data_IF_418618691225
#
_entry.id   IF_418618691225
#
_cell.length_a   1.000
_cell.length_b   1.000
_cell.length_c   1.000
_cell.angle_alpha   90.00
_cell.angle_beta   90.00
_cell.angle_gamma   90.00
#
_symmetry.space_group_name_H-M   'P 1'
#
loop_
_entity.id
_entity.type
_entity.pdbx_description
1 polymer ?
#
# COMPACT_ATOMS: atom_id res chain seq x y z
N UNK A 1 -19.93 -6.89 -17.00
CA UNK A 1 -20.05 -7.52 -15.55
C UNK A 1 -19.98 -6.57 -14.39
N UNK A 2 -21.16 -6.44 -13.60
CA UNK A 2 -21.24 -5.35 -12.90
C UNK A 2 -20.04 -5.47 -11.74
N UNK A 3 -18.81 -4.36 -11.91
CA UNK A 3 -18.26 -3.71 -10.76
C UNK A 3 -18.42 -3.67 -9.39
N UNK A 4 -19.10 -5.00 -8.40
CA UNK A 4 -18.84 -4.43 -7.31
C UNK A 4 -17.68 -4.94 -6.86
N UNK A 5 -17.13 -4.23 -5.99
CA UNK A 5 -16.04 -4.66 -5.05
C UNK A 5 -16.36 -5.72 -4.22
N UNK A 6 -15.91 -7.21 -3.98
CA UNK A 6 -15.72 -8.22 -3.58
C UNK A 6 -16.29 -7.41 -2.00
N UNK A 7 -16.98 -7.92 -1.39
CA UNK A 7 -17.35 -7.08 0.26
C UNK A 7 -16.08 -7.86 0.70
N UNK A 8 -15.49 -7.67 1.64
CA UNK A 8 -14.22 -7.99 2.20
C UNK A 8 -14.64 -9.71 2.92
N UNK A 9 -15.39 -10.47 3.20
CA UNK A 9 -15.61 -11.93 3.17
C UNK A 9 -15.96 -12.44 1.63
N UNK A 10 -16.43 -12.49 0.80
CA UNK A 10 -16.05 -12.69 -0.65
C UNK A 10 -14.68 -12.88 -1.28
N UNK A 11 -14.18 -11.73 -0.93
CA UNK A 11 -13.04 -11.78 -1.32
C UNK A 11 -12.26 -12.67 -0.86
N UNK A 12 -12.22 -12.43 1.08
CA UNK A 12 -11.18 -13.76 1.62
C UNK A 12 -11.78 -15.04 0.77
N UNK A 13 -13.02 -15.54 0.32
CA UNK A 13 -13.21 -16.80 0.19
C UNK A 13 -12.83 -17.25 -1.32
N UNK A 14 -12.78 -16.14 -2.00
CA UNK A 14 -12.03 -16.12 -3.50
C UNK A 14 -10.58 -16.52 -3.49
N UNK A 15 -9.50 -15.43 -2.70
CA UNK A 15 -8.38 -15.95 -2.05
C UNK A 15 -8.57 -17.04 -1.43
N UNK A 16 -9.43 -17.60 -0.93
CA UNK A 16 -9.30 -19.59 -0.27
C UNK A 16 -9.65 -20.35 -1.36
N UNK A 17 -10.15 -19.98 -1.94
CA UNK A 17 -10.91 -20.61 -3.36
C UNK A 17 -9.07 -20.66 -4.27
N UNK A 18 -8.71 -19.38 -4.43
CA UNK A 18 -7.66 -19.85 -5.35
C UNK A 18 -6.40 -20.17 -4.86
N UNK A 19 -6.34 -20.29 -3.47
CA UNK A 19 -4.93 -20.33 -2.86
C UNK A 19 -5.29 -22.65 -2.69
N UNK A 20 -6.47 -23.31 -2.90
CA UNK A 20 -6.99 -24.21 -2.87
C UNK A 20 -6.33 -24.89 -4.73
N UNK A 21 -6.73 -24.00 -5.53
CA UNK A 21 -6.42 -24.82 -6.59
C UNK A 21 -5.16 -24.16 -7.45
N UNK A 22 -4.46 -23.57 -6.52
CA UNK A 22 -2.99 -23.48 -6.94
C UNK A 22 -2.00 -24.41 -6.35
N UNK A 23 -2.62 -24.69 -4.62
CA UNK A 23 -1.99 -25.95 -4.27
C UNK A 23 -2.43 -27.52 -5.36
N UNK A 24 -3.26 -27.36 -6.03
CA UNK A 24 -3.33 -28.69 -7.25
C UNK A 24 -2.38 -28.25 -8.13
N UNK A 25 -2.59 -27.23 -8.70
CA UNK A 25 -1.62 -26.96 -9.66
C UNK A 25 -0.30 -27.53 -9.39
N UNK A 26 0.34 -27.18 -8.28
CA UNK A 26 1.55 -27.20 -7.39
C UNK A 26 1.92 -28.97 -7.22
N UNK A 27 0.36 -29.70 -6.96
CA UNK A 27 0.82 -30.96 -6.54
C UNK A 27 1.21 -32.17 -8.02
N UNK A 28 1.10 -31.45 -9.55
CA UNK A 28 1.81 -31.98 -10.48
C UNK A 28 2.98 -32.48 -10.31
N UNK A 29 4.00 -31.62 -9.63
CA UNK A 29 5.25 -32.20 -9.16
C UNK A 29 5.30 -33.23 -8.26
N UNK A 30 4.38 -33.89 -7.43
CA UNK A 30 4.77 -35.06 -7.18
C UNK A 30 4.39 -36.32 -7.84
N UNK A 31 3.18 -35.92 -8.42
CA UNK A 31 3.29 -37.06 -9.63
C UNK A 31 4.19 -37.57 -10.55
N UNK A 32 5.27 -36.40 -10.84
CA UNK A 32 6.24 -36.39 -11.95
C UNK A 32 7.73 -37.16 -11.44
N UNK A 33 7.45 -37.56 -9.74
CA UNK A 33 8.45 -37.90 -9.29
C UNK A 33 7.53 -39.39 -8.25
N UNK A 34 7.51 -40.24 -8.76
CA UNK A 34 6.56 -41.13 -8.24
C UNK A 34 7.40 -42.18 -7.12
N UNK A 35 8.66 -42.22 -7.15
CA UNK A 35 9.61 -43.16 -6.21
C UNK A 35 10.73 -42.81 -6.10
N UNK A 36 11.13 -42.48 -4.98
CA UNK A 36 12.56 -41.83 -4.80
C UNK A 36 12.40 -41.39 -3.30
N UNK A 37 13.58 -41.25 -2.88
CA UNK A 37 14.30 -40.27 -1.47
C UNK A 37 13.84 -38.87 -1.42
N UNK A 38 13.35 -38.29 -2.27
CA UNK A 38 13.19 -37.12 -2.24
C UNK A 38 11.57 -36.56 -2.60
N UNK A 39 10.83 -37.83 -2.83
CA UNK A 39 9.26 -37.60 -2.92
C UNK A 39 8.57 -36.75 -1.39
N UNK A 40 9.16 -36.50 -0.46
CA UNK A 40 8.73 -36.02 0.67
C UNK A 40 8.73 -34.78 0.16
N UNK A 41 9.78 -34.04 0.00
CA UNK A 41 10.23 -32.72 -0.37
C UNK A 41 9.27 -32.03 -1.59
N UNK A 42 9.42 -32.76 -2.84
CA UNK A 42 7.92 -31.97 -3.90
C UNK A 42 6.60 -31.89 -3.26
N UNK A 43 6.75 -32.40 -1.55
CA UNK A 43 5.17 -32.23 -0.78
C UNK A 43 5.21 -30.55 -0.61
N UNK A 44 6.36 -30.17 -0.74
CA UNK A 44 6.87 -28.67 0.13
C UNK A 44 6.26 -27.47 -0.74
N UNK A 45 6.42 -27.90 -2.26
CA UNK A 45 5.67 -27.12 -3.70
C UNK A 45 4.37 -26.87 -3.17
N UNK A 46 3.32 -27.61 -3.44
CA UNK A 46 1.55 -27.71 -2.89
C UNK A 46 1.77 -26.61 -1.63
N UNK A 47 2.41 -26.92 -0.28
CA UNK A 47 2.04 -26.40 0.95
C UNK A 47 2.47 -25.18 0.59
N UNK A 48 3.80 -24.66 0.12
CA UNK A 48 4.12 -23.36 0.01
C UNK A 48 3.62 -22.66 -1.22
N UNK A 49 2.70 -23.27 -2.21
CA UNK A 49 1.73 -22.47 -3.25
C UNK A 49 0.77 -22.03 -2.47
N UNK A 50 -0.09 -22.43 -1.12
CA UNK A 50 -1.23 -22.52 -0.38
C UNK A 50 -0.65 -20.88 0.60
N UNK A 51 0.77 -21.10 0.84
CA UNK A 51 1.47 -19.60 1.40
C UNK A 51 1.75 -18.34 0.71
N UNK A 52 1.89 -18.87 -0.32
CA UNK A 52 2.84 -17.62 -1.07
C UNK A 52 1.18 -16.92 -2.07
N UNK A 53 0.19 -17.95 -2.09
CA UNK A 53 -0.84 -17.64 -3.28
C UNK A 53 -1.70 -16.50 -2.84
N UNK A 54 -1.53 -15.13 -3.47
CA UNK A 54 -2.65 -13.69 -3.29
C UNK A 54 -2.92 -13.84 -4.59
N UNK A 55 -4.05 -12.98 -4.23
CA UNK A 55 -4.91 -12.27 -5.69
C UNK A 55 -4.26 -11.14 -5.85
N UNK A 56 -3.99 -10.27 -5.16
CA UNK A 56 -3.13 -9.47 -5.50
C UNK A 56 -2.07 -9.39 -6.35
N UNK A 57 -1.51 -8.52 -7.50
CA UNK A 57 -0.59 -8.88 -7.97
C UNK A 57 0.68 -8.26 -7.65
N UNK A 58 0.60 -7.00 -7.02
CA UNK A 58 1.57 -6.21 -5.80
C UNK A 58 2.53 -7.06 -4.91
N UNK A 59 1.21 -7.79 -4.04
CA UNK A 59 1.30 -8.35 -2.60
C UNK A 59 2.51 -9.65 -2.97
N UNK A 60 1.54 -10.65 -4.26
CA UNK A 60 1.86 -11.77 -4.78
C UNK A 60 3.64 -11.45 -5.44
N UNK A 61 4.13 -10.53 -6.04
CA UNK A 61 5.11 -10.02 -6.62
C UNK A 61 6.11 -9.71 -5.44
N UNK A 62 5.79 -8.76 -4.72
CA UNK A 62 6.84 -8.69 -3.41
C UNK A 62 7.19 -10.19 -2.92
N UNK A 63 6.02 -10.80 -2.38
CA UNK A 63 6.01 -12.18 -1.40
C UNK A 63 6.64 -12.84 -2.36
N UNK A 64 7.02 -13.21 -3.40
CA UNK A 64 7.25 -14.57 -4.69
C UNK A 64 8.95 -14.27 -4.67
N UNK A 65 8.91 -12.47 -5.00
CA UNK A 65 10.92 -12.33 -4.64
C UNK A 65 10.98 -12.47 -3.48
N UNK A 66 10.50 -11.93 -2.01
CA UNK A 66 11.17 -12.52 -1.17
C UNK A 66 10.80 -13.69 -0.64
N UNK A 67 10.58 -14.71 -1.17
CA UNK A 67 10.26 -15.89 -0.80
C UNK A 67 11.44 -16.65 -1.35
N UNK A 68 11.81 -16.40 -2.61
CA UNK A 68 13.01 -16.59 -3.83
C UNK A 68 14.39 -16.44 -3.14
N UNK A 69 14.66 -15.18 -2.68
CA UNK A 69 15.59 -14.46 -1.18
C UNK A 69 15.74 -15.77 -1.12
N UNK A 70 14.63 -15.77 0.09
CA UNK A 70 14.73 -16.57 1.44
C UNK A 70 15.27 -17.96 1.11
N UNK A 71 14.90 -18.78 0.23
CA UNK A 71 14.97 -19.62 -0.32
C UNK A 71 16.31 -20.11 -0.45
N UNK A 72 17.33 -18.86 -1.20
CA UNK A 72 18.86 -19.00 -1.64
C UNK A 72 19.35 -18.68 -0.20
N UNK A 73 19.02 -17.64 0.59
CA UNK A 73 19.36 -17.60 2.01
C UNK A 73 19.78 -18.67 3.13
N UNK A 74 18.56 -19.24 2.55
CA UNK A 74 18.41 -20.92 3.46
C UNK A 74 19.23 -22.04 2.85
N UNK A 75 19.18 -22.16 1.09
CA UNK A 75 20.16 -22.89 0.82
C UNK A 75 21.44 -22.34 1.35
N UNK A 76 22.14 -21.56 1.46
CA UNK A 76 23.19 -21.05 1.54
C UNK A 76 23.80 -21.44 2.83
N UNK A 77 22.71 -21.19 4.21
CA UNK A 77 23.37 -21.64 5.19
C UNK A 77 23.21 -23.05 5.47
N UNK A 78 22.26 -23.97 4.81
CA UNK A 78 21.82 -25.72 4.87
C UNK A 78 23.58 -25.85 4.10
N UNK A 79 24.19 -25.08 3.68
CA UNK A 79 25.34 -26.06 2.75
C UNK A 79 26.41 -25.72 4.18
N UNK A 80 26.48 -24.37 4.13
CA UNK A 80 27.04 -24.06 4.90
C UNK A 80 27.23 -24.78 6.55
N UNK A 81 26.71 -25.08 6.71
CA UNK A 81 26.46 -25.86 8.11
C UNK A 81 26.60 -27.20 7.59
N UNK A 82 26.43 -27.91 6.53
CA UNK A 82 26.73 -29.65 6.09
C UNK A 82 28.20 -29.65 5.82
N UNK A 83 28.41 -28.50 5.53
CA UNK A 83 30.34 -28.69 5.53
C UNK A 83 30.62 -28.53 6.55
N UNK A 84 30.69 -27.31 7.13
CA UNK A 84 31.32 -27.55 8.65
C UNK A 84 30.98 -28.55 9.93
N UNK A 85 29.85 -29.14 9.51
CA UNK A 85 29.98 -30.98 10.52
C UNK A 85 30.48 -31.55 9.94
N UNK A 86 30.32 -31.98 8.71
CA UNK A 86 31.17 -33.03 7.54
C UNK A 86 32.14 -32.64 7.23
N UNK A 87 32.84 -31.85 7.71
CA UNK A 87 34.84 -31.33 7.77
C UNK A 87 35.30 -30.94 9.53
N UNK A 88 34.32 -31.40 10.63
CA UNK A 88 34.70 -31.24 11.89
C UNK A 88 34.25 -33.06 12.24
N UNK A 89 33.32 -33.32 11.80
CA UNK A 89 33.09 -34.97 11.97
C UNK A 89 34.34 -36.03 10.93
N UNK A 90 35.04 -36.50 11.83
CA UNK A 90 35.40 -37.90 11.03
C UNK A 90 34.60 -39.12 10.29
N UNK A 91 33.38 -39.16 10.59
CA UNK A 91 31.90 -39.68 10.07
C UNK A 91 31.17 -38.84 8.97
N UNK A 92 30.39 -39.75 8.21
CA UNK A 92 28.73 -38.76 8.03
C UNK A 92 28.59 -37.99 8.76
N UNK A 93 27.38 -36.96 7.80
CA UNK A 93 26.96 -35.81 8.80
C UNK A 93 25.98 -36.56 9.71
N UNK A 94 26.25 -35.25 10.71
CA UNK A 94 25.83 -35.87 12.04
C UNK A 94 24.61 -34.84 12.36
N UNK A 95 23.02 -35.27 12.16
CA UNK A 95 21.91 -34.75 12.41
C UNK A 95 21.95 -33.74 13.70
N UNK A 96 21.95 -34.13 14.84
CA UNK A 96 22.14 -34.21 16.19
C UNK A 96 22.78 -32.08 16.19
N UNK A 97 24.34 -32.54 15.73
CA UNK A 97 25.02 -31.57 16.18
C UNK A 97 24.13 -30.86 14.72
N UNK A 98 24.00 -30.71 13.70
CA UNK A 98 23.42 -29.83 12.35
C UNK A 98 22.16 -29.17 13.33
N UNK A 99 21.29 -29.65 14.11
CA UNK A 99 20.29 -29.45 14.61
C UNK A 99 20.93 -28.09 15.80
N UNK A 100 22.10 -28.51 16.95
CA UNK A 100 22.03 -27.52 17.71
C UNK A 100 22.79 -26.28 16.87
N UNK A 101 23.63 -26.27 15.63
CA UNK A 101 24.68 -25.39 14.83
C UNK A 101 23.20 -24.39 14.33
N UNK A 102 22.32 -25.22 14.08
CA UNK A 102 20.94 -24.42 13.45
C UNK A 102 20.51 -23.44 13.86
N UNK A 103 20.61 -23.81 15.66
CA UNK A 103 19.04 -23.34 16.16
C UNK A 103 19.62 -21.62 16.14
N UNK A 104 20.90 -21.56 16.57
CA UNK A 104 20.88 -19.86 16.86
C UNK A 104 20.91 -19.46 15.72
N UNK A 105 21.10 -19.63 14.01
CA UNK A 105 21.36 -19.55 12.90
C UNK A 105 19.83 -18.81 12.96
N UNK A 106 18.64 -19.75 12.83
CA UNK A 106 17.36 -19.53 13.42
C UNK A 106 17.11 -18.43 13.87
N UNK A 107 17.65 -17.72 14.64
CA UNK A 107 17.34 -16.68 15.58
C UNK A 107 17.69 -15.17 14.89
N UNK A 108 18.84 -15.54 14.31
CA UNK A 108 19.15 -14.75 13.11
C UNK A 108 18.26 -14.03 11.80
N UNK A 109 17.96 -15.58 11.50
CA UNK A 109 16.30 -15.74 10.29
C UNK A 109 15.45 -14.78 10.77
N UNK A 110 15.08 -15.02 12.23
CA UNK A 110 13.74 -14.59 12.45
C UNK A 110 13.66 -13.29 12.61
N UNK A 111 14.98 -12.28 12.97
CA UNK A 111 14.85 -11.22 12.46
C UNK A 111 14.58 -10.72 11.25
N UNK A 112 14.32 -11.26 10.66
CA UNK A 112 13.74 -11.16 9.50
C UNK A 112 12.23 -11.22 9.65
N UNK A 113 11.76 -11.68 10.36
CA UNK A 113 9.88 -11.62 10.63
C UNK A 113 9.73 -10.07 10.07
N UNK A 114 8.31 -9.57 10.15
CA UNK A 114 7.84 -8.79 10.03
C UNK A 114 7.41 -7.74 11.27
N UNK A 115 6.96 -9.16 12.06
CA UNK A 115 6.64 -8.96 13.64
C UNK A 115 8.04 -8.21 14.64
N UNK A 116 9.01 -8.38 13.98
CA UNK A 116 10.14 -7.93 14.76
C UNK A 116 10.21 -5.86 14.34
N UNK A 117 9.94 -6.07 13.16
CA UNK A 117 9.86 -4.40 13.07
C UNK A 117 11.32 -4.24 12.05
N UNK A 118 11.93 -5.52 11.80
CA UNK A 118 13.12 -4.89 11.19
C UNK A 118 13.19 -4.57 10.00
N UNK A 119 14.44 -3.86 9.31
CA UNK A 119 14.32 -3.88 8.02
C UNK A 119 14.49 -4.95 6.69
N UNK A 120 14.87 -6.15 7.94
CA UNK A 120 15.34 -7.46 7.33
C UNK A 120 14.43 -7.75 6.22
N UNK A 121 12.94 -7.56 7.01
CA UNK A 121 11.91 -8.10 6.65
C UNK A 121 10.95 -7.85 5.36
N UNK A 122 11.99 -6.45 4.76
CA UNK A 122 11.74 -6.60 3.49
C UNK A 122 12.76 -6.90 2.17
N UNK A 123 13.56 -7.83 2.73
CA UNK A 123 14.68 -8.59 2.05
C UNK A 123 13.91 -9.75 1.71
N UNK A 124 13.95 -10.91 2.44
CA UNK A 124 13.65 -11.78 2.69
C UNK A 124 12.49 -12.24 3.37
N UNK A 125 12.43 -13.67 3.25
CA UNK A 125 11.21 -13.89 3.59
C UNK A 125 11.59 -14.76 4.55
N UNK A 126 11.54 -14.56 6.15
CA UNK A 126 11.90 -15.86 7.76
C UNK A 126 11.48 -16.92 7.90
N UNK A 127 10.22 -17.00 7.24
CA UNK A 127 9.66 -18.43 7.14
C UNK A 127 10.35 -18.91 6.37
N UNK A 128 10.40 -18.71 5.24
CA UNK A 128 11.08 -19.22 4.03
C UNK A 128 12.43 -19.80 4.44
N UNK A 129 13.56 -18.82 4.88
CA UNK A 129 15.21 -18.91 5.26
C UNK A 129 14.70 -19.56 6.13
N UNK A 130 14.35 -20.17 7.03
CA UNK A 130 14.66 -21.08 8.33
C UNK A 130 13.99 -22.36 7.81
N UNK A 131 12.60 -22.45 6.80
CA UNK A 131 11.99 -23.64 6.57
C UNK A 131 13.45 -24.33 5.58
N UNK A 132 13.61 -23.24 4.53
CA UNK A 132 14.78 -24.02 3.41
C UNK A 132 16.19 -24.44 4.18
N UNK A 133 16.10 -23.69 5.56
CA UNK A 133 17.96 -24.50 6.22
C UNK A 133 17.03 -25.33 7.62
N UNK A 134 15.99 -25.58 8.14
CA UNK A 134 16.51 -26.20 9.01
C UNK A 134 15.66 -28.00 8.49
N UNK A 135 14.69 -28.00 7.41
CA UNK A 135 14.25 -29.17 6.91
C UNK A 135 15.20 -30.37 6.08
N UNK A 136 16.22 -29.70 5.63
CA UNK A 136 17.45 -30.29 5.27
C UNK A 136 18.46 -31.14 6.08
N UNK A 137 18.46 -30.02 7.23
CA UNK A 137 19.35 -30.40 8.34
C UNK A 137 18.93 -31.47 8.70
N UNK A 138 17.49 -31.40 9.58
CA UNK A 138 16.97 -32.39 10.39
C UNK A 138 16.37 -33.62 10.21
N UNK A 139 16.16 -33.25 8.69
CA UNK A 139 15.73 -34.18 7.64
C UNK A 139 16.84 -34.89 6.37
N UNK A 140 17.71 -34.97 6.57
CA UNK A 140 18.87 -35.32 5.72
C UNK A 140 19.11 -36.61 4.58
N UNK A 141 18.76 -37.48 5.11
CA UNK A 141 18.68 -38.62 4.66
C UNK A 141 19.99 -38.84 3.95
N UNK A 142 20.80 -39.01 4.84
CA UNK A 142 22.21 -39.00 4.03
C UNK A 142 22.64 -38.32 3.31
N UNK A 143 22.17 -37.12 2.86
CA UNK A 143 22.26 -35.86 1.63
C UNK A 143 21.92 -34.53 1.71
N UNK A 144 22.39 -33.68 2.83
CA UNK A 144 21.91 -32.74 3.25
C UNK A 144 22.13 -31.94 1.96
N UNK A 145 23.28 -31.44 1.00
CA UNK A 145 23.31 -31.06 0.14
C UNK A 145 21.92 -31.29 -1.13
N UNK A 146 21.96 -32.46 -1.50
CA UNK A 146 20.60 -32.62 -2.69
C UNK A 146 19.46 -32.54 -1.44
N UNK A 147 19.42 -32.43 -0.20
CA UNK A 147 18.08 -32.25 0.14
C UNK A 147 17.65 -30.96 0.47
N UNK A 148 18.75 -29.93 0.50
CA UNK A 148 18.75 -28.40 0.48
C UNK A 148 18.36 -28.13 -0.72
N UNK A 149 19.44 -28.09 -1.44
CA UNK A 149 18.81 -27.96 -3.25
C UNK A 149 17.22 -28.03 -3.81
N UNK A 150 16.71 -29.79 -3.10
CA UNK A 150 15.50 -29.85 -3.26
C UNK A 150 14.28 -29.09 -2.62
N UNK A 151 14.42 -28.82 -1.53
CA UNK A 151 13.97 -27.85 -0.80
C UNK A 151 14.28 -26.49 -1.36
N UNK A 152 14.98 -26.28 -1.36
CA UNK A 152 14.97 -24.21 -2.12
C UNK A 152 13.91 -24.45 -3.40
N UNK A 153 14.56 -25.54 -4.41
CA UNK A 153 13.76 -25.95 -5.50
C UNK A 153 11.74 -25.23 -5.15
N UNK A 154 11.60 -26.60 -4.80
CA UNK A 154 10.11 -27.00 -4.20
C UNK A 154 9.84 -24.77 -3.87
N UNK A 155 10.40 -24.74 -3.41
CA UNK A 155 9.48 -22.79 -2.53
C UNK A 155 9.74 -22.29 -3.66
N UNK A 156 10.72 -22.06 -4.51
CA UNK A 156 11.35 -21.11 -5.70
C UNK A 156 9.76 -21.81 -6.58
N UNK A 157 9.80 -22.90 -6.72
CA UNK A 157 8.70 -23.54 -7.84
C UNK A 157 7.29 -23.19 -7.45
N UNK A 158 6.76 -23.16 -6.19
CA UNK A 158 5.66 -23.26 -5.46
C UNK A 158 5.44 -21.19 -5.37
N UNK A 159 6.20 -20.65 -5.33
CA UNK A 159 6.30 -18.89 -5.60
C UNK A 159 6.57 -18.58 -6.69
N UNK A 160 7.07 -19.06 -7.96
CA UNK A 160 6.45 -18.84 -9.54
C UNK A 160 5.39 -19.12 -9.99
N UNK A 161 5.09 -20.40 -9.48
CA UNK A 161 3.74 -20.86 -10.38
C UNK A 161 2.93 -19.78 -9.87
N UNK A 162 2.72 -19.64 -8.44
CA UNK A 162 1.60 -18.19 -8.12
C UNK A 162 1.87 -17.16 -8.44
N UNK A 163 3.20 -16.67 -8.60
CA UNK A 163 2.94 -15.33 -9.10
C UNK A 163 3.04 -15.54 -11.02
N UNK A 164 3.10 -16.78 -11.81
CA UNK A 164 2.87 -16.70 -13.30
C UNK A 164 0.75 -16.94 -13.29
N UNK A 165 0.22 -17.41 -12.31
CA UNK A 165 -0.98 -17.68 -12.14
C UNK A 165 -1.88 -16.45 -11.98
N UNK A 166 -1.11 -16.12 -11.41
CA UNK A 166 -1.78 -14.46 -10.98
C UNK A 166 -1.97 -13.71 -12.08
N UNK A 167 -0.55 -13.30 -12.55
CA UNK A 167 0.30 -12.51 -13.58
C UNK A 167 -0.94 -12.86 -14.77
N UNK A 168 -1.01 -14.33 -15.21
CA UNK A 168 -2.19 -14.70 -15.93
C UNK A 168 -3.64 -13.87 -15.86
N UNK A 169 -3.69 -13.83 -14.64
CA UNK A 169 -5.27 -13.88 -14.04
C UNK A 169 -5.59 -12.23 -14.60
N UNK A 170 -4.12 -11.40 -13.90
CA UNK A 170 -4.18 -9.58 -14.22
C UNK A 170 -4.06 -9.93 -15.72
N UNK A 171 -3.54 -10.36 -16.84
CA UNK A 171 -3.63 -9.93 -17.85
C UNK A 171 -4.60 -10.00 -18.78
N UNK A 172 -5.61 -11.47 -18.35
CA UNK A 172 -7.13 -11.68 -18.49
C UNK A 172 -8.27 -10.47 -18.03
N UNK A 173 -8.19 -9.56 -17.01
CA UNK A 173 -8.65 -8.71 -16.08
C UNK A 173 -9.54 -9.52 -15.24
N UNK A 174 -9.14 -11.20 -14.77
CA UNK A 174 -10.21 -11.81 -13.72
C UNK A 174 -9.46 -11.89 -12.64
N UNK A 175 -8.50 -10.80 -12.12
CA UNK A 175 -8.11 -10.78 -11.03
C UNK A 175 -9.44 -9.89 -10.31
N UNK A 176 -9.90 -9.85 -8.96
CA UNK A 176 -10.76 -9.51 -8.26
C UNK A 176 -10.07 -7.97 -7.79
N UNK A 177 -10.24 -6.87 -8.32
CA UNK A 177 -9.92 -5.53 -7.39
C UNK A 177 -9.95 -5.54 -6.24
N UNK A 178 -9.01 -5.40 -5.52
CA UNK A 178 -8.99 -5.20 -3.89
C UNK A 178 -8.86 -3.89 -3.64
N UNK A 179 -8.51 -2.66 -4.57
CA UNK A 179 -8.49 -1.49 -4.84
C UNK A 179 -9.82 -0.99 -5.02
N UNK A 180 -10.81 0.48 -4.52
CA UNK A 180 -11.52 1.00 -5.13
C UNK A 180 -10.83 2.00 -6.38
N UNK A 181 -11.46 2.21 -7.54
CA UNK A 181 -11.08 1.89 -9.01
C UNK A 181 -10.76 3.86 -8.52
N UNK A 182 -9.32 4.11 -9.39
CA UNK A 182 -8.26 5.18 -8.61
C UNK A 182 -9.41 6.29 -9.10
N UNK A 183 -10.14 6.93 -9.56
CA UNK A 183 -11.03 8.14 -9.72
C UNK A 183 -12.10 7.91 -8.61
N UNK A 184 -13.37 6.99 -8.21
CA UNK A 184 -13.57 7.20 -6.61
C UNK A 184 -12.51 7.37 -5.63
N UNK A 185 -11.45 6.60 -5.50
CA UNK A 185 -10.55 6.89 -4.82
C UNK A 185 -10.04 8.34 -4.74
N UNK A 186 -9.80 8.50 -5.69
CA UNK A 186 -9.09 10.47 -5.87
C UNK A 186 -10.47 11.09 -5.18
N UNK A 187 -11.32 10.75 -6.02
CA UNK A 187 -12.36 12.08 -4.84
C UNK A 187 -12.78 12.05 -3.66
N UNK A 188 -12.63 10.46 -3.23
CA UNK A 188 -12.87 10.48 -1.59
C UNK A 188 -11.67 11.31 -0.95
N UNK A 189 -10.27 11.12 -1.47
CA UNK A 189 -8.99 11.92 -0.79
C UNK A 189 -9.04 12.99 -1.00
N UNK A 190 -9.46 13.53 -2.31
CA UNK A 190 -9.94 14.94 -2.68
C UNK A 190 -10.50 15.44 -1.49
N UNK A 191 -11.50 15.10 -1.46
CA UNK A 191 -12.75 15.82 -0.04
C UNK A 191 -12.10 15.69 1.17
N UNK A 192 -11.57 14.21 1.34
CA UNK A 192 -10.52 14.51 2.74
C UNK A 192 -9.29 15.48 3.00
N UNK A 193 -8.85 15.66 1.90
CA UNK A 193 -7.82 16.41 2.12
C UNK A 193 -8.02 17.75 2.06
N UNK A 194 -9.40 18.20 1.06
CA UNK A 194 -9.98 19.42 1.29
C UNK A 194 -10.64 19.90 2.72
N UNK A 195 -11.61 19.04 3.06
CA UNK A 195 -11.64 19.40 4.92
C UNK A 195 -10.61 19.25 5.63
N UNK A 196 -9.69 18.98 5.64
CA UNK A 196 -8.38 18.82 6.40
C UNK A 196 -8.19 20.32 6.85
N UNK A 197 -7.86 20.60 5.45
CA UNK A 197 -7.06 21.87 4.71
C UNK A 197 -8.25 23.53 5.60
N UNK A 198 -9.35 23.10 4.90
CA UNK A 198 -10.54 24.05 5.23
C UNK A 198 -10.89 23.88 7.13
N UNK A 199 -10.66 22.74 7.40
CA UNK A 199 -10.85 22.72 9.35
C UNK A 199 -9.66 23.50 9.58
N UNK A 200 -8.76 23.40 9.05
CA UNK A 200 -7.40 23.63 9.75
C UNK A 200 -6.93 25.26 9.04
N UNK A 201 -7.71 25.67 8.38
CA UNK A 201 -7.72 26.89 7.94
C UNK A 201 -6.52 28.28 8.95
N UNK A 202 -7.68 28.16 9.83
CA UNK A 202 -6.51 29.57 10.80
C UNK A 202 -5.67 28.87 11.81
N UNK A 203 -4.95 27.54 11.53
CA UNK A 203 -4.29 27.21 12.28
C UNK A 203 -3.71 26.01 11.69
N UNK A 204 -3.02 26.51 10.43
CA UNK A 204 -2.20 25.32 9.58
C UNK A 204 -0.74 24.60 9.78
N UNK A 205 0.09 26.68 10.78
CA UNK A 205 0.70 25.93 11.28
C UNK A 205 1.14 25.06 12.54
N UNK A 206 0.30 25.00 13.32
CA UNK A 206 0.40 24.43 14.53
C UNK A 206 0.00 22.56 14.53
N UNK A 207 -0.64 22.28 13.01
CA UNK A 207 -1.35 21.21 12.48
C UNK A 207 -0.61 20.59 11.23
N UNK A 208 0.53 21.19 10.67
CA UNK A 208 1.53 20.86 9.56
C UNK A 208 1.94 19.77 9.11
N UNK A 209 2.50 18.95 10.78
CA UNK A 209 2.79 17.36 10.54
C UNK A 209 1.64 16.31 10.69
N UNK A 210 0.38 17.15 10.31
CA UNK A 210 -1.16 15.78 10.26
C UNK A 210 -1.10 16.17 8.82
N UNK A 211 -1.33 17.48 8.50
CA UNK A 211 -1.51 17.76 6.65
C UNK A 211 -0.58 17.31 5.91
N UNK A 212 1.00 17.17 6.39
CA UNK A 212 1.84 17.29 5.43
C UNK A 212 1.46 15.67 5.75
N UNK A 213 1.16 14.27 6.14
CA UNK A 213 0.86 13.48 6.70
C UNK A 213 -0.80 13.44 5.27
N UNK A 214 -1.57 13.85 5.47
CA UNK A 214 -2.55 13.68 4.92
C UNK A 214 -2.32 13.92 2.81
N UNK A 215 -1.41 15.15 2.91
CA UNK A 215 -0.83 15.54 1.49
C UNK A 215 -0.51 14.39 0.79
N UNK A 216 0.47 13.31 1.84
CA UNK A 216 1.20 12.34 1.31
C UNK A 216 0.34 11.21 0.13
N UNK A 217 -0.54 10.91 1.28
CA UNK A 217 -1.96 10.16 0.51
C UNK A 217 -2.24 10.72 -0.21
N UNK A 218 -3.27 11.85 -0.51
CA UNK A 218 -3.39 12.40 -1.49
C UNK A 218 -2.51 13.05 -2.93
N UNK A 219 -1.20 12.63 -2.62
CA UNK A 219 0.01 12.73 -3.85
C UNK A 219 -0.02 11.39 -4.96
N UNK A 220 -0.34 10.15 -3.83
CA UNK A 220 -0.48 9.04 -4.52
C UNK A 220 -1.55 8.92 -4.92
N UNK A 221 -3.18 9.18 -4.29
CA UNK A 221 -4.75 9.31 -5.41
C UNK A 221 -4.41 9.92 -6.45
N UNK A 222 -3.77 11.24 -6.42
CA UNK A 222 -4.16 11.69 -7.73
C UNK A 222 -3.23 10.93 -8.86
N UNK A 223 -1.88 10.99 -8.67
CA UNK A 223 -0.97 10.43 -9.50
C UNK A 223 -1.58 9.26 -10.15
N UNK A 224 -2.34 8.18 -9.23
CA UNK A 224 -2.87 6.84 -10.06
C UNK A 224 -4.07 7.56 -10.66
N UNK A 225 -4.83 8.04 -10.30
CA UNK A 225 -6.25 8.83 -11.11
C UNK A 225 -6.08 9.37 -12.34
N UNK A 226 -4.94 10.35 -12.41
CA UNK A 226 -4.15 10.91 -13.75
C UNK A 226 -4.24 9.69 -14.76
N UNK A 227 -3.17 8.44 -14.26
CA UNK A 227 -2.68 7.32 -15.04
C UNK A 227 -3.78 6.57 -15.50
N UNK A 228 -4.79 6.44 -14.85
CA UNK A 228 -5.84 5.49 -15.28
C UNK A 228 -7.11 6.84 -15.62
N UNK A 229 -7.41 7.57 -16.15
CA UNK A 229 -8.04 9.13 -16.73
C UNK A 229 -8.65 8.49 -17.94
N UNK A 230 -9.24 8.40 -18.67
CA UNK A 230 -9.72 7.63 -20.12
C UNK A 230 -9.98 8.76 -20.66
N UNK A 231 -9.77 9.85 -20.60
CA UNK A 231 -10.12 11.36 -21.16
C UNK A 231 -8.56 12.47 -20.55
N UNK A 232 -7.99 12.73 -21.64
CA UNK A 232 -7.36 13.89 -21.71
C UNK A 232 -8.05 15.50 -20.44
N UNK A 233 -9.20 15.83 -20.64
CA UNK A 233 -10.09 16.57 -19.87
C UNK A 233 -10.28 16.19 -18.48
N UNK A 234 -10.88 15.02 -18.77
CA UNK A 234 -10.88 14.57 -17.07
C UNK A 234 -9.04 14.80 -16.34
N UNK A 235 -8.32 14.06 -17.07
CA UNK A 235 -7.04 14.51 -16.89
C UNK A 235 -6.71 15.74 -16.36
N UNK A 236 -7.17 17.10 -16.68
CA UNK A 236 -6.42 18.43 -16.75
C UNK A 236 -7.51 19.11 -15.69
N UNK A 237 -8.66 18.13 -15.03
CA UNK A 237 -9.84 18.70 -13.99
C UNK A 237 -8.74 17.95 -12.70
N UNK A 238 -8.27 16.94 -13.06
CA UNK A 238 -7.78 16.03 -11.99
C UNK A 238 -6.28 17.01 -11.48
N UNK A 239 -5.73 17.55 -11.96
CA UNK A 239 -4.56 18.19 -12.11
C UNK A 239 -4.35 19.70 -11.59
N UNK A 240 -5.73 20.33 -12.15
CA UNK A 240 -6.26 21.61 -11.64
C UNK A 240 -6.63 21.41 -10.08
N UNK A 241 -7.28 20.25 -9.69
CA UNK A 241 -8.07 20.93 -8.35
C UNK A 241 -6.50 20.09 -7.75
N UNK A 242 -5.34 18.87 -7.95
CA UNK A 242 -4.61 19.12 -6.81
C UNK A 242 -3.90 19.90 -7.09
N UNK A 243 -3.59 20.91 -8.11
CA UNK A 243 -2.39 22.00 -7.77
C UNK A 243 -3.39 23.00 -6.72
N UNK A 244 -4.73 22.87 -6.95
CA UNK A 244 -5.58 24.39 -6.17
C UNK A 244 -5.08 23.56 -4.66
N UNK A 245 -5.27 22.49 -4.87
CA UNK A 245 -5.16 21.84 -2.94
C UNK A 245 -4.31 22.09 -2.68
N UNK A 246 -2.80 21.68 -3.22
CA UNK A 246 -1.12 22.05 -3.07
C UNK A 246 -1.14 23.42 -2.77
N UNK A 247 -1.80 24.43 -3.65
CA UNK A 247 -1.30 25.75 -3.10
C UNK A 247 -2.25 25.90 -2.11
N UNK A 248 -3.50 25.62 -1.91
CA UNK A 248 -4.19 25.88 -0.13
C UNK A 248 -3.31 25.48 0.86
N UNK A 249 -2.44 24.25 0.70
CA UNK A 249 -1.66 24.38 1.66
C UNK A 249 -0.43 25.22 2.21
N UNK A 250 0.14 25.00 0.77
CA UNK A 250 1.36 26.23 0.56
C UNK A 250 0.84 27.58 1.39
N UNK A 251 0.06 27.93 1.02
CA UNK A 251 -1.18 29.52 1.38
C UNK A 251 -1.18 29.12 2.94
N UNK A 252 -1.51 27.67 3.39
CA UNK A 252 -1.67 28.03 5.34
C UNK A 252 -0.38 28.16 5.91
N UNK A 253 1.04 27.58 5.45
CA UNK A 253 2.19 27.25 5.92
C UNK A 253 3.30 28.75 5.57
N UNK A 254 2.61 29.69 5.50
CA UNK A 254 3.39 30.94 4.62
C UNK A 254 3.13 32.02 5.72
N UNK A 255 2.99 31.29 7.29
CA UNK A 255 2.70 31.85 8.47
C UNK A 255 1.67 32.50 9.35
N UNK A 256 1.74 32.58 10.32
CA UNK A 256 0.85 32.85 11.31
C UNK A 256 -0.11 34.11 10.69
N UNK A 257 -1.60 33.68 10.53
CA UNK A 257 -2.52 35.03 10.83
C UNK A 257 -2.15 35.58 12.15
N UNK A 258 -2.15 37.21 11.82
CA UNK A 258 -2.46 38.11 12.80
C UNK A 258 -3.54 37.69 13.54
N UNK A 259 -4.13 38.54 15.03
CA UNK A 259 -5.14 38.20 15.19
C UNK A 259 -6.35 39.27 14.79
N UNK A 260 -5.71 40.22 14.43
CA UNK A 260 -7.18 41.30 13.36
C UNK A 260 -7.06 40.88 12.44
N UNK A 261 -6.47 40.12 11.72
CA UNK A 261 -6.95 39.56 10.14
C UNK A 261 -8.03 38.16 10.52
N UNK A 262 -7.92 37.67 11.68
CA UNK A 262 -8.95 36.72 12.31
C UNK A 262 -9.87 37.37 12.47
N UNK A 263 -10.06 38.03 13.26
CA UNK A 263 -11.26 38.85 13.58
C UNK A 263 -12.05 39.59 12.17
N UNK A 264 -11.20 40.21 11.41
CA UNK A 264 -12.40 41.15 11.06
C UNK A 264 -11.94 40.50 9.13
N UNK A 265 -11.33 39.16 8.88
CA UNK A 265 -11.23 38.87 7.62
C UNK A 265 -12.11 37.03 7.78
N UNK A 266 -11.35 36.35 8.56
CA UNK A 266 -11.50 34.87 8.76
C UNK A 266 -12.34 34.87 9.49
N UNK A 267 -12.63 35.08 10.41
CA UNK A 267 -13.74 34.69 11.38
C UNK A 267 -15.66 35.14 11.05
N UNK A 268 -15.46 36.03 9.78
CA UNK A 268 -16.95 36.50 9.41
C UNK A 268 -17.38 35.42 8.04
N UNK A 269 -16.31 35.23 7.57
CA UNK A 269 -16.32 34.13 6.64
C UNK A 269 -16.39 32.64 7.58
N UNK A 270 -16.11 32.53 8.37
CA UNK A 270 -16.42 31.09 8.65
C UNK A 270 -17.56 29.92 8.65
N UNK A 271 -18.59 30.73 8.27
CA UNK A 271 -19.82 29.91 7.61
C UNK A 271 -20.21 29.33 6.99
N UNK A 272 -19.72 30.49 5.75
CA UNK A 272 -19.66 30.03 4.35
C UNK A 272 -18.33 29.51 3.35
N UNK A 273 -16.85 29.39 4.63
CA UNK A 273 -16.13 28.57 4.49
C UNK A 273 -17.02 26.51 4.75
N UNK A 274 -17.63 27.03 5.51
CA UNK A 274 -18.49 25.75 6.43
C UNK A 274 -19.03 25.20 5.53
N UNK A 275 -19.79 25.91 5.36
CA UNK A 275 -20.67 25.25 3.91
C UNK A 275 -20.15 25.01 2.86
N UNK A 276 -19.42 25.89 2.45
CA UNK A 276 -18.97 25.41 0.99
C UNK A 276 -17.94 24.17 1.07
N UNK A 277 -17.37 24.20 2.40
CA UNK A 277 -16.71 21.85 2.83
C UNK A 277 -17.78 21.23 2.85
N UNK A 278 -18.65 21.81 3.30
CA UNK A 278 -19.43 20.10 3.40
C UNK A 278 -20.73 19.93 1.97
N UNK A 279 -20.32 20.69 1.47
CA UNK A 279 -20.87 20.73 -0.28
C UNK A 279 -20.36 20.09 -0.91
N UNK A 280 -18.67 20.66 -1.10
CA UNK A 280 -17.54 20.04 -1.72
C UNK A 280 -17.25 18.76 -0.76
N UNK A 281 -17.58 18.31 0.55
CA UNK A 281 -17.40 16.90 0.50
C UNK A 281 -18.45 15.94 0.30
N UNK A 282 -19.29 16.53 0.27
CA UNK A 282 -20.76 15.82 0.34
C UNK A 282 -20.52 14.98 -1.40
N UNK A 283 -20.38 16.27 -2.07
CA UNK A 283 -20.46 15.82 -3.57
C UNK A 283 -19.27 14.92 -4.14
N UNK A 284 -18.15 14.94 -3.73
CA UNK A 284 -16.89 14.10 -3.79
C UNK A 284 -17.15 13.17 -3.31
N UNK A 285 -17.37 12.92 -1.97
CA UNK A 285 -18.06 11.19 -1.41
C UNK A 285 -19.06 10.98 -2.00
N UNK A 286 -20.36 11.56 -2.62
CA UNK A 286 -21.20 10.99 -3.60
C UNK A 286 -20.85 10.31 -4.87
N UNK A 287 -20.18 10.94 -5.19
CA UNK A 287 -19.48 10.64 -6.69
C UNK A 287 -18.64 9.22 -6.89
N UNK A 288 -18.31 8.65 -5.88
CA UNK A 288 -18.04 7.44 -5.74
C UNK A 288 -19.17 6.35 -5.77
N UNK A 289 -20.51 6.79 -5.70
CA UNK A 289 -21.43 5.75 -6.67
C UNK A 289 -21.96 6.58 -7.72
N UNK A 290 -22.41 5.90 -8.41
CA UNK A 290 -22.73 6.05 -9.82
C UNK A 290 -23.84 7.34 -9.93
N UNK A 291 -23.35 8.15 -10.66
CA UNK A 291 -24.53 9.68 -10.30
C UNK A 291 -25.07 8.95 -11.35
N UNK A 292 -27.07 8.79 -11.33
CA UNK A 292 -27.83 7.78 -11.91
C UNK A 292 -28.23 9.22 -13.19
N UNK A 293 -28.34 10.22 -12.79
CA UNK A 293 -28.95 11.66 -13.52
C UNK A 293 -28.27 12.89 -13.29
N UNK A 294 -27.83 13.38 -14.72
CA UNK A 294 -27.20 14.52 -15.17
C UNK A 294 -27.74 15.86 -14.27
N UNK A 295 -28.90 15.60 -14.08
CA UNK A 295 -29.36 16.93 -13.30
C UNK A 295 -29.62 16.96 -12.03
N UNK A 296 -29.16 15.76 -11.42
CA UNK A 296 -28.40 15.94 -10.12
C UNK A 296 -27.11 17.12 -10.06
N UNK A 297 -26.07 17.19 -11.22
CA UNK A 297 -25.12 17.58 -11.08
C UNK A 297 -25.28 19.55 -11.69
N UNK A 298 -26.55 19.67 -12.04
CA UNK A 298 -26.86 21.14 -12.45
C UNK A 298 -27.49 21.09 -11.10
N UNK A 299 -27.89 20.86 -10.17
CA UNK A 299 -28.26 21.38 -8.60
C UNK A 299 -27.70 21.70 -7.80
N UNK A 300 -25.91 21.66 -7.95
CA UNK A 300 -24.86 22.01 -7.06
C UNK A 300 -25.02 23.45 -6.96
N UNK A 301 -25.29 23.96 -5.90
CA UNK A 301 -24.78 25.40 -5.85
C UNK A 301 -23.59 25.88 -5.60
N UNK A 302 -22.35 24.49 -5.46
CA UNK A 302 -20.86 25.25 -5.52
C UNK A 302 -20.68 26.50 -5.95
N UNK A 303 -20.84 26.90 -7.40
CA UNK A 303 -20.35 27.63 -8.33
C UNK A 303 -20.93 29.40 -7.63
N UNK A 304 -21.94 28.98 -7.07
CA UNK A 304 -22.84 30.35 -6.69
C UNK A 304 -21.96 30.76 -4.87
N UNK A 305 -21.84 29.51 -4.11
CA UNK A 305 -21.38 29.61 -3.05
C UNK A 305 -19.67 30.02 -3.17
N UNK A 306 -19.02 29.61 -4.06
CA UNK A 306 -17.36 29.90 -4.45
C UNK A 306 -17.82 31.54 -5.10
N UNK A 307 -18.54 31.62 -5.62
CA UNK A 307 -18.86 33.26 -5.80
C UNK A 307 -19.23 34.11 -5.00
N UNK A 308 -20.14 34.18 -4.02
CA UNK A 308 -20.77 34.95 -2.79
C UNK A 308 -19.78 34.81 -1.82
N UNK A 309 -18.79 33.58 -1.84
CA UNK A 309 -17.41 33.67 -0.59
C UNK A 309 -16.73 34.62 -1.18
N UNK A 310 -16.02 34.33 -2.30
CA UNK A 310 -14.96 35.21 -2.94
C UNK A 310 -15.79 36.83 -3.02
N UNK A 311 -16.72 37.39 -3.56
CA UNK A 311 -17.44 38.48 -3.23
C UNK A 311 -17.22 38.55 -1.63
N UNK A 312 -17.90 37.96 -0.82
CA UNK A 312 -17.07 38.78 0.58
C UNK A 312 -15.76 38.79 1.12
N UNK A 313 -14.87 37.71 0.66
CA UNK A 313 -13.51 37.87 1.02
C UNK A 313 -13.46 39.37 0.13
N UNK A 314 -13.84 39.52 -1.07
CA UNK A 314 -13.16 40.70 -1.42
C UNK A 314 -13.50 42.17 -0.44
N UNK A 315 -14.90 42.20 -0.42
CA UNK A 315 -15.68 43.01 0.55
C UNK A 315 -14.37 43.08 2.04
N UNK A 316 -14.70 41.75 2.87
CA UNK A 316 -13.59 41.89 3.99
C UNK A 316 -12.33 42.29 3.33
N UNK A 317 -11.91 42.13 2.83
CA UNK A 317 -10.15 42.77 2.16
C UNK A 317 -10.67 44.52 2.26
N UNK A 318 -11.21 44.73 1.14
CA UNK A 318 -11.52 46.11 1.46
C UNK A 318 -11.31 46.82 2.39
N UNK A 319 -12.19 46.18 3.34
CA UNK A 319 -12.81 46.79 4.53
C UNK A 319 -11.84 46.68 5.48
N UNK A 320 -10.69 45.66 5.80
CA UNK A 320 -9.48 45.71 6.69
C UNK A 320 -8.90 46.15 6.46
N UNK A 321 -8.21 46.95 4.43
CA UNK A 321 -7.42 48.00 4.31
C UNK A 321 -7.72 49.03 4.79
N UNK A 322 -8.90 49.74 4.83
CA UNK A 322 -9.68 50.87 4.89
C UNK A 322 -9.27 51.28 6.00
N UNK A 323 -9.55 50.11 7.33
CA UNK A 323 -9.53 50.14 8.62
C UNK A 323 -7.96 50.24 8.84
N UNK A 324 -7.17 49.39 8.22
CA UNK A 324 -5.68 49.84 8.59
C UNK A 324 -4.79 50.65 8.27
N UNK A 325 -5.64 51.16 6.84
CA UNK A 325 -5.04 53.03 6.74
C UNK A 325 -5.42 53.85 7.55
N UNK A 326 -6.81 53.75 8.18
CA UNK A 326 -7.34 55.00 9.21
C UNK A 326 -6.61 55.05 10.80
N UNK A 327 -6.23 53.90 10.89
CA UNK A 327 -5.77 53.15 12.34
C UNK A 327 -4.24 53.87 12.81
N UNK A 328 -3.66 54.58 11.60
CA UNK A 328 -2.36 54.55 11.92
C UNK A 328 -1.43 53.86 12.53
N UNK A 329 -1.26 52.43 11.63
CA UNK A 329 -0.27 51.73 11.83
C UNK A 329 0.64 51.21 10.54
N UNK A 330 1.12 51.85 9.83
CA UNK A 330 2.00 51.27 8.13
C UNK A 330 2.68 49.82 8.96
N UNK A 331 2.02 49.33 8.53
CA UNK A 331 2.88 47.86 8.54
C UNK A 331 2.97 47.49 7.22
N UNK A 332 4.68 48.26 6.64
CA UNK A 332 4.88 47.75 5.77
C UNK A 332 5.10 46.15 5.18
N UNK A 333 4.27 45.96 3.96
CA UNK A 333 4.31 44.63 3.49
C UNK A 333 5.71 44.35 3.17
N UNK A 334 6.33 43.46 4.17
CA UNK A 334 7.36 42.59 3.32
C UNK A 334 7.32 41.89 2.51
N UNK A 335 8.16 41.71 1.61
CA UNK A 335 8.50 41.57 0.24
C UNK A 335 8.41 39.59 0.74
#
# INVERSE_FOLDING_TARGET
MVERLPSIPVYKLLTALYTGVMACLCSWAIFLTPEGRGANMTVLAPIWALVSSFLNIHDNYDQSCRSVVGAFIGLFFTELISIVITAGNTVEYSDWIGVAVAFPICFLMALGDAATGSKLSKVFRSDVAMEAMYIPIAFPNGRPFLHGALTAAAFMVGSAESFIATSILNAFNLLPRKDIPALPAFAKRAADYYETLTAYWTSGMEHADFIDRQRKVFEESWRAASREAPTPELRSVIYRMASGLIALRDTMNDGRYSEDMLEHIWHPLMPDIVDMRLEVVYWLRTTAKPIRDDKEIEQTDLMNLATELSSRLSQASITYSEKSRRGGVLVIACE
#
